data_IF_279212959326
#
_entry.id   IF_279212959326
#
_cell.length_a   1.000
_cell.length_b   1.000
_cell.length_c   1.000
_cell.angle_alpha   90.00
_cell.angle_beta   90.00
_cell.angle_gamma   90.00
#
_symmetry.space_group_name_H-M   'P 1'
#
loop_
_entity.id
_entity.type
_entity.pdbx_description
1 polymer ?
#
# COMPACT_ATOMS: atom_id res chain seq x y z
N UNK A 1 9.96 -2.70 1.34
CA UNK A 1 9.71 -1.42 0.42
C UNK A 1 9.18 -0.56 0.96
N UNK A 2 9.01 0.92 0.68
CA UNK A 2 9.11 2.41 1.49
C UNK A 2 7.72 2.73 0.70
N UNK A 3 6.95 2.90 1.13
CA UNK A 3 5.50 3.44 0.55
C UNK A 3 4.64 4.42 1.19
N UNK A 4 3.66 5.25 0.92
CA UNK A 4 2.74 6.28 0.79
C UNK A 4 1.78 5.99 1.82
N UNK A 5 1.27 4.43 1.50
CA UNK A 5 0.07 3.91 2.21
C UNK A 5 -0.78 4.43 3.56
N UNK A 6 0.04 4.36 4.27
CA UNK A 6 -0.37 5.23 5.39
C UNK A 6 -1.17 6.28 5.62
N UNK A 7 -0.26 7.34 4.57
CA UNK A 7 -0.60 8.99 4.25
C UNK A 7 -1.64 9.12 3.82
N UNK A 8 -1.65 8.00 2.38
CA UNK A 8 -2.73 8.11 1.28
C UNK A 8 -4.07 7.90 2.35
N UNK A 9 -3.92 6.57 3.08
CA UNK A 9 -5.23 6.41 3.82
C UNK A 9 -5.69 7.00 5.16
N UNK A 10 -4.77 8.01 5.51
CA UNK A 10 -4.52 9.13 6.37
C UNK A 10 -5.93 10.26 5.69
N UNK A 11 -5.63 10.38 4.34
CA UNK A 11 -6.12 11.72 4.05
C UNK A 11 -7.62 10.99 3.37
N UNK A 12 -8.06 9.88 3.01
CA UNK A 12 -8.92 9.44 2.54
C UNK A 12 -10.20 9.21 4.17
N UNK A 13 -9.73 9.07 5.25
CA UNK A 13 -10.17 9.02 6.43
C UNK A 13 -10.15 7.52 6.57
N UNK A 14 -9.20 6.85 6.08
CA UNK A 14 -9.51 5.49 6.59
C UNK A 14 -8.81 4.72 7.11
N UNK A 15 -9.65 3.58 7.96
CA UNK A 15 -8.87 3.25 8.93
C UNK A 15 -8.25 1.60 8.23
N UNK A 16 -6.64 0.96 8.84
CA UNK A 16 -6.77 -0.18 8.45
C UNK A 16 -7.15 -1.51 7.81
N UNK A 17 -8.32 -1.37 9.00
CA UNK A 17 -9.50 -2.58 8.56
C UNK A 17 -10.24 -1.85 7.16
N UNK A 18 -10.98 -0.84 7.27
CA UNK A 18 -10.96 -0.14 5.86
C UNK A 18 -11.08 -0.47 4.57
N UNK A 19 -9.04 -0.34 4.73
CA UNK A 19 -8.29 -0.58 3.73
C UNK A 19 -8.18 -2.03 3.41
N UNK A 20 -8.51 -2.59 4.49
CA UNK A 20 -8.06 -4.14 4.00
C UNK A 20 -9.42 -4.69 3.49
N UNK A 21 -10.29 -4.48 3.82
CA UNK A 21 -11.68 -4.50 3.05
C UNK A 21 -11.89 -4.41 1.84
N UNK A 22 -11.54 -2.78 1.41
CA UNK A 22 -11.60 -2.36 0.12
C UNK A 22 -10.39 -3.39 -0.49
N UNK A 23 -9.31 -4.28 -0.55
CA UNK A 23 -8.52 -4.36 -1.19
C UNK A 23 -8.61 -6.11 -0.96
N UNK A 24 -9.26 -6.36 -0.26
CA UNK A 24 -10.00 -8.06 0.16
C UNK A 24 -8.72 -8.78 0.95
N UNK A 25 -8.01 -8.17 1.69
CA UNK A 25 -6.95 -8.92 2.20
C UNK A 25 -7.14 -8.49 3.66
N UNK A 26 -6.34 -9.19 4.40
CA UNK A 26 -6.64 -8.79 6.32
C UNK A 26 -5.80 -7.95 6.45
N UNK A 27 -6.07 -7.56 7.85
CA UNK A 27 -5.08 -6.22 8.29
C UNK A 27 -4.19 -6.63 8.84
N UNK A 28 -3.68 -7.60 9.10
CA UNK A 28 -2.22 -7.82 9.23
C UNK A 28 -1.76 -7.81 8.05
N UNK A 29 -2.36 -7.72 6.65
CA UNK A 29 -1.28 -7.34 5.40
C UNK A 29 -1.52 -6.32 5.18
N UNK A 30 -2.44 -5.23 5.51
CA UNK A 30 -1.81 -3.82 5.61
C UNK A 30 -0.88 -3.59 6.32
N UNK A 31 -0.98 -3.97 7.40
CA UNK A 31 0.04 -3.36 8.43
C UNK A 31 1.34 -3.74 8.16
N UNK A 32 1.21 -5.19 7.70
CA UNK A 32 3.00 -5.78 7.28
C UNK A 32 3.24 -4.97 5.93
N UNK A 33 2.41 -4.29 4.87
CA UNK A 33 3.14 -3.65 3.91
C UNK A 33 3.31 -2.26 4.50
N UNK A 34 2.43 -1.32 5.13
CA UNK A 34 2.71 -0.25 5.86
C UNK A 34 3.95 -0.11 6.41
N UNK A 35 4.63 -1.27 7.10
CA UNK A 35 5.48 -1.14 7.79
C UNK A 35 6.99 -1.67 7.14
N UNK A 36 6.63 -1.89 5.59
CA UNK A 36 7.76 -2.42 4.71
C UNK A 36 7.90 -3.54 4.59
N UNK A 37 7.19 -4.63 6.01
CA UNK A 37 8.00 -5.81 6.25
C UNK A 37 7.59 -6.97 5.47
N UNK A 38 6.55 -6.56 3.96
CA UNK A 38 5.81 -7.09 2.88
C UNK A 38 6.02 -6.40 1.88
N UNK A 39 6.36 -6.96 0.81
CA UNK A 39 5.96 -6.36 -0.16
C UNK A 39 4.34 -6.89 -1.28
N UNK A 40 3.69 -6.21 -1.44
CA UNK A 40 1.97 -6.42 -2.17
C UNK A 40 2.69 -7.49 -3.28
N UNK A 41 2.15 -8.31 -3.76
CA UNK A 41 1.94 -8.76 -5.20
C UNK A 41 1.59 -7.83 -6.02
N UNK A 42 1.90 -8.15 -7.31
CA UNK A 42 1.77 -7.07 -8.15
C UNK A 42 0.18 -6.75 -8.71
N UNK A 43 -0.49 -8.09 -8.69
CA UNK A 43 -2.10 -7.76 -8.99
C UNK A 43 -2.53 -6.73 -7.47
N UNK A 44 -1.59 -7.14 -5.64
CA UNK A 44 -2.05 -6.30 -4.69
C UNK A 44 -1.76 -4.90 -5.61
N UNK A 45 -0.53 -5.13 -5.63
CA UNK A 45 0.16 -3.41 -5.90
C UNK A 45 -1.01 -2.95 -6.94
N UNK A 46 -1.50 -3.28 -7.99
CA UNK A 46 -2.43 -2.38 -9.21
C UNK A 46 -3.76 -2.61 -8.47
N UNK A 47 -3.89 -3.18 -7.65
CA UNK A 47 -5.39 -2.51 -6.73
C UNK A 47 -4.57 -1.33 -5.93
N UNK A 48 -3.82 -1.56 -5.27
CA UNK A 48 -4.10 -0.44 -4.12
C UNK A 48 -3.95 1.21 -5.12
N UNK A 49 -2.82 1.00 -6.14
CA UNK A 49 -2.84 1.67 -7.11
C UNK A 49 -4.00 3.15 -7.67
N UNK A 50 -5.09 1.84 -7.83
CA UNK A 50 -6.46 1.95 -8.60
C UNK A 50 -7.03 2.60 -7.71
N UNK A 51 -7.39 2.33 -6.49
CA UNK A 51 -7.82 2.56 -5.01
C UNK A 51 -7.98 3.82 -4.76
N UNK A 52 -6.49 4.40 -4.70
CA UNK A 52 -5.33 5.83 -4.77
C UNK A 52 -6.04 6.69 -5.58
N UNK A 53 -5.69 5.80 -6.57
CA UNK A 53 -5.84 6.83 -7.85
C UNK A 53 -4.73 7.26 -8.49
N UNK A 54 -3.12 6.47 -8.33
CA UNK A 54 -2.06 6.79 -7.62
C UNK A 54 -1.31 5.96 -8.85
N UNK A 55 -0.18 6.26 -9.25
CA UNK A 55 0.47 4.91 -10.13
C UNK A 55 1.77 4.65 -8.83
N UNK A 56 1.86 3.35 -9.07
CA UNK A 56 2.43 2.80 -8.03
C UNK A 56 3.99 3.11 -7.73
N UNK A 57 4.50 4.12 -9.05
CA UNK A 57 5.93 4.25 -8.53
C UNK A 57 5.68 5.73 -7.56
N UNK A 58 4.33 6.29 -7.46
CA UNK A 58 4.20 7.15 -6.59
C UNK A 58 3.54 6.77 -5.43
N UNK A 59 3.55 5.35 -4.78
CA UNK A 59 3.33 5.05 -4.25
C UNK A 59 3.96 4.86 -3.53
N UNK A 60 4.79 3.53 -3.82
CA UNK A 60 6.19 2.65 -3.73
C UNK A 60 7.66 3.12 -3.60
N UNK A 61 8.19 3.01 -2.75
CA UNK A 61 9.43 3.52 -3.50
C UNK A 61 10.40 2.10 -3.35
N UNK A 62 11.13 1.87 -4.18
CA UNK A 62 11.93 0.49 -3.94
C UNK A 62 12.73 0.68 -3.06
N UNK A 63 13.36 -0.27 -2.06
CA UNK A 63 14.16 -0.75 -0.84
C UNK A 63 16.04 -0.26 -2.07
N UNK A 64 15.84 -0.97 -2.92
CA UNK A 64 17.77 -1.18 -3.83
C UNK A 64 18.03 -0.06 -4.45
N UNK A 65 19.05 0.14 -4.23
CA UNK A 65 19.92 1.72 -4.52
C UNK A 65 19.83 0.89 -6.46
N UNK A 66 19.93 2.19 -7.09
CA UNK A 66 20.40 2.53 -8.48
C UNK A 66 21.88 2.11 -8.68
N UNK A 67 21.94 0.94 -9.72
CA UNK A 67 23.40 0.41 -10.08
C UNK A 67 24.01 1.16 -10.54
#
# INVERSE_FOLDING_TARGET
MKNLIRELRAEHGWSQAHLAELLDVSRQTVIAIENGKYDPSLPLAFAISHIFKQPIEAIFTPNQEPA
#
